data_IF_737098395701
#
_entry.id   IF_737098395701
#
_cell.length_a   1.000
_cell.length_b   1.000
_cell.length_c   1.000
_cell.angle_alpha   90.00
_cell.angle_beta   90.00
_cell.angle_gamma   90.00
#
_symmetry.space_group_name_H-M   'P 1'
#
loop_
_entity.id
_entity.type
_entity.pdbx_description
1 polymer ?
#
# COMPACT_ATOMS: atom_id res chain seq x y z
N UNK A 1 -11.50 -1.39 -23.01
CA UNK A 1 -11.89 -0.21 -22.05
C UNK A 1 -10.43 -0.59 -21.00
N UNK A 2 -10.99 -0.98 -20.41
CA UNK A 2 -10.30 -1.46 -19.18
C UNK A 2 -8.73 -1.69 -19.77
N UNK A 3 -8.05 -1.88 -20.16
CA UNK A 3 -6.87 -2.16 -21.68
C UNK A 3 -6.01 -0.72 -21.52
N UNK A 4 -6.70 0.27 -21.92
CA UNK A 4 -6.10 1.32 -22.39
C UNK A 4 -6.10 2.27 -21.25
N UNK A 5 -6.88 2.17 -20.03
CA UNK A 5 -6.77 2.72 -18.74
C UNK A 5 -5.60 2.38 -17.78
N UNK A 6 -5.82 0.90 -17.93
CA UNK A 6 -3.82 0.21 -17.02
C UNK A 6 -2.55 0.72 -17.86
N UNK A 7 -2.78 1.25 -18.67
CA UNK A 7 -1.52 1.81 -19.77
C UNK A 7 -1.34 2.54 -19.51
N UNK A 8 -2.27 3.63 -19.29
CA UNK A 8 -1.81 5.24 -19.44
C UNK A 8 -2.25 5.74 -17.89
N UNK A 9 -2.80 5.02 -17.10
CA UNK A 9 -3.21 5.59 -15.44
C UNK A 9 -2.81 4.64 -14.36
N UNK A 10 -1.63 5.15 -14.29
CA UNK A 10 -0.97 4.16 -12.50
C UNK A 10 -1.58 4.17 -11.38
N UNK A 11 -2.53 5.27 -11.21
CA UNK A 11 -3.49 4.66 -9.86
C UNK A 11 -4.62 4.11 -9.78
N UNK A 12 -5.03 4.07 -11.45
CA UNK A 12 -6.06 3.15 -11.71
C UNK A 12 -5.85 1.98 -12.00
N UNK A 13 -4.59 1.74 -12.71
CA UNK A 13 -3.77 0.40 -12.58
C UNK A 13 -3.46 -0.34 -11.78
N UNK A 14 -3.08 0.07 -10.48
CA UNK A 14 -3.03 -0.62 -9.07
C UNK A 14 -4.50 -0.62 -8.90
N UNK A 15 -5.51 -0.11 -8.57
CA UNK A 15 -6.70 -0.27 -8.06
C UNK A 15 -7.08 -1.61 -8.45
N UNK A 16 -6.95 -1.78 -10.18
CA UNK A 16 -7.16 -3.04 -11.08
C UNK A 16 -6.59 -4.02 -9.84
N UNK A 17 -5.51 -4.04 -9.49
CA UNK A 17 -5.09 -5.50 -9.05
C UNK A 17 -5.34 -6.11 -8.10
N UNK A 18 -6.63 -5.80 -7.15
CA UNK A 18 -7.12 -6.26 -6.25
C UNK A 18 -8.65 -6.50 -6.93
N UNK A 19 -9.33 -6.58 -7.94
CA UNK A 19 -10.28 -6.93 -8.19
C UNK A 19 -10.50 -8.59 -7.69
N UNK A 20 -11.76 -8.39 -7.31
CA UNK A 20 -12.78 -9.63 -6.37
C UNK A 20 -14.19 -9.24 -6.91
N UNK A 21 -14.32 -10.71 -7.07
CA UNK A 21 -15.96 -10.94 -7.36
C UNK A 21 -17.16 -10.33 -6.35
N UNK A 22 -17.90 -9.55 -6.39
CA UNK A 22 -19.14 -9.47 -5.60
C UNK A 22 -20.33 -10.36 -5.88
N UNK A 23 -20.52 -10.16 -7.03
CA UNK A 23 -21.71 -10.91 -7.84
C UNK A 23 -22.24 -11.04 -9.48
N UNK A 24 -22.92 -12.20 -9.98
CA UNK A 24 -22.52 -12.24 -11.24
C UNK A 24 -21.54 -13.48 -11.91
N UNK A 25 -21.14 -13.11 -13.27
CA UNK A 25 -20.10 -14.59 -13.43
C UNK A 25 -18.91 -14.44 -13.26
N UNK A 26 -18.52 -15.53 -12.08
CA UNK A 26 -17.19 -15.85 -11.43
C UNK A 26 -16.02 -16.14 -12.57
N UNK A 27 -16.34 -16.96 -13.55
CA UNK A 27 -15.45 -17.21 -14.36
C UNK A 27 -14.98 -16.27 -14.92
N UNK A 28 -15.73 -15.43 -15.45
CA UNK A 28 -15.16 -14.56 -16.20
C UNK A 28 -14.36 -13.19 -15.18
N UNK A 29 -15.04 -12.47 -13.91
CA UNK A 29 -14.05 -12.05 -12.96
C UNK A 29 -13.01 -12.50 -12.92
N UNK A 30 -12.62 -13.79 -12.69
CA UNK A 30 -11.18 -14.54 -12.25
C UNK A 30 -10.37 -14.68 -13.71
N UNK A 31 -10.65 -14.65 -14.66
CA UNK A 31 -10.08 -14.34 -16.08
C UNK A 31 -9.36 -12.93 -16.13
N UNK A 32 -10.36 -11.78 -15.86
CA UNK A 32 -10.21 -10.81 -15.67
C UNK A 32 -8.89 -10.51 -14.88
N UNK A 33 -9.39 -10.89 -13.49
CA UNK A 33 -8.65 -10.75 -12.59
C UNK A 33 -7.04 -11.37 -13.20
N UNK A 34 -6.68 -12.53 -13.33
CA UNK A 34 -5.86 -12.96 -14.16
C UNK A 34 -4.83 -12.35 -15.26
N UNK A 35 -5.43 -11.51 -16.08
CA UNK A 35 -5.06 -11.10 -16.90
C UNK A 35 -4.58 -9.76 -16.88
N UNK A 36 -5.12 -9.02 -15.97
CA UNK A 36 -4.93 -7.67 -15.22
C UNK A 36 -3.46 -7.54 -14.16
N UNK A 37 -3.54 -9.02 -13.77
CA UNK A 37 -2.19 -9.30 -12.98
C UNK A 37 -0.97 -9.50 -13.51
N UNK A 38 -0.97 -10.71 -14.75
CA UNK A 38 -0.04 -10.91 -15.67
C UNK A 38 0.38 -9.62 -16.66
N UNK A 39 -0.57 -9.09 -16.98
CA UNK A 39 -0.39 -7.39 -17.53
C UNK A 39 0.67 -6.91 -17.19
N UNK A 40 0.47 -6.85 -15.58
CA UNK A 40 1.15 -6.39 -14.97
C UNK A 40 2.63 -6.30 -14.42
N UNK A 41 2.44 -7.17 -14.10
CA UNK A 41 3.91 -8.44 -14.23
C UNK A 41 4.98 -8.12 -15.10
N UNK A 42 4.40 -7.95 -16.55
CA UNK A 42 4.49 -7.59 -17.60
C UNK A 42 5.50 -6.26 -17.90
N UNK A 43 4.67 -5.46 -17.45
CA UNK A 43 4.88 -3.88 -17.28
C UNK A 43 5.61 -3.18 -16.17
N UNK A 44 6.00 -4.58 -15.01
CA UNK A 44 6.43 -3.80 -13.81
C UNK A 44 7.47 -3.04 -13.80
N UNK A 45 8.14 -3.93 -14.26
CA UNK A 45 10.02 -3.32 -14.51
C UNK A 45 9.84 -2.30 -14.91
N UNK A 46 9.13 -1.73 -16.21
CA UNK A 46 9.51 -0.37 -16.74
C UNK A 46 8.78 0.60 -15.95
N UNK A 47 7.57 0.34 -15.48
CA UNK A 47 6.52 0.97 -14.21
C UNK A 47 7.58 1.25 -12.99
N UNK A 48 8.22 0.80 -12.32
CA UNK A 48 9.10 0.47 -11.05
C UNK A 48 9.63 1.75 -10.52
N UNK A 49 10.35 2.84 -11.63
CA UNK A 49 10.35 4.57 -11.93
C UNK A 49 9.54 5.37 -11.51
N UNK A 50 8.68 5.26 -12.01
CA UNK A 50 7.32 5.78 -12.36
C UNK A 50 6.62 5.81 -10.48
N UNK A 51 6.45 4.64 -10.11
CA UNK A 51 5.72 4.27 -8.84
C UNK A 51 6.24 4.57 -7.71
N UNK A 52 8.11 4.65 -7.69
CA UNK A 52 8.78 5.33 -6.49
C UNK A 52 8.92 6.80 -6.77
N UNK A 53 8.63 7.15 -7.61
CA UNK A 53 8.67 8.81 -7.94
C UNK A 53 7.51 9.33 -7.47
N UNK A 54 5.96 8.44 -7.71
CA UNK A 54 4.77 9.05 -7.59
C UNK A 54 4.91 9.08 -5.88
N UNK A 55 5.30 8.15 -5.06
CA UNK A 55 5.48 7.79 -3.58
C UNK A 55 6.34 9.11 -3.19
N UNK A 56 7.87 9.29 -3.46
CA UNK A 56 8.40 10.63 -3.29
C UNK A 56 7.68 12.05 -3.04
N UNK A 57 6.78 12.20 -4.31
CA UNK A 57 6.19 13.17 -4.74
C UNK A 57 4.71 13.03 -3.83
N UNK A 58 4.07 12.37 -3.33
CA UNK A 58 3.65 11.72 -2.28
C UNK A 58 3.53 12.33 -1.08
N UNK A 59 5.38 12.04 -0.40
CA UNK A 59 6.14 12.14 1.06
C UNK A 59 6.22 13.71 0.88
N UNK A 60 6.94 14.73 -0.28
CA UNK A 60 6.86 15.76 -0.23
C UNK A 60 5.62 16.62 -0.10
N UNK A 61 4.36 16.21 -0.87
CA UNK A 61 3.31 16.68 -0.49
C UNK A 61 2.64 16.65 1.04
N UNK A 62 2.62 15.30 1.28
CA UNK A 62 1.65 15.25 2.41
C UNK A 62 2.62 14.80 3.64
N UNK A 63 3.84 14.53 3.63
CA UNK A 63 4.24 14.36 4.76
C UNK A 63 4.25 13.20 5.23
N UNK A 64 4.78 13.05 6.75
CA UNK A 64 4.91 11.40 7.46
C UNK A 64 3.31 10.86 8.09
N UNK A 65 2.69 10.25 8.09
CA UNK A 65 1.35 9.94 8.80
C UNK A 65 2.16 9.58 10.61
N UNK A 66 3.22 9.36 10.62
CA UNK A 66 3.91 8.84 11.86
C UNK A 66 4.06 10.67 12.78
N UNK A 67 4.04 11.85 12.02
CA UNK A 67 4.99 12.75 12.39
C UNK A 67 3.90 13.70 12.52
N UNK A 68 2.62 13.72 11.92
CA UNK A 68 1.68 14.62 11.70
C UNK A 68 0.42 14.39 12.98
N UNK A 69 0.03 15.66 13.71
CA UNK A 69 -1.45 15.56 14.33
C UNK A 69 -2.35 15.25 13.68
N UNK A 70 -2.81 15.92 12.46
CA UNK A 70 -3.73 15.76 11.78
C UNK A 70 -3.13 15.07 10.08
N UNK A 71 -3.00 13.81 10.25
CA UNK A 71 -2.55 13.33 9.11
C UNK A 71 -3.49 13.19 7.73
N UNK A 72 -3.15 12.89 6.78
CA UNK A 72 -4.26 12.64 5.44
C UNK A 72 -3.50 11.26 5.88
N UNK A 73 -4.76 10.25 6.24
CA UNK A 73 -3.97 8.61 5.87
C UNK A 73 -3.92 7.98 4.93
N UNK A 74 -4.83 8.70 3.72
CA UNK A 74 -4.27 7.81 2.30
C UNK A 74 -3.30 8.59 1.76
N UNK A 75 -3.21 9.16 2.06
CA UNK A 75 -1.84 10.16 0.85
C UNK A 75 -0.80 10.25 1.43
N UNK A 76 -0.24 10.41 3.15
CA UNK A 76 0.86 10.59 3.88
C UNK A 76 1.76 9.51 3.73
N UNK A 77 2.67 9.65 3.66
CA UNK A 77 3.81 8.83 4.36
C UNK A 77 3.84 7.78 5.08
N UNK A 78 3.75 6.45 4.69
CA UNK A 78 2.75 5.26 6.25
C UNK A 78 1.09 5.34 5.76
N UNK A 79 0.67 5.59 4.89
CA UNK A 79 -0.64 5.95 4.58
C UNK A 79 -1.26 4.34 4.18
N UNK A 80 -2.61 4.84 3.43
CA UNK A 80 -3.05 3.68 2.73
C UNK A 80 -2.71 3.58 1.17
N UNK A 81 -2.55 4.65 0.53
CA UNK A 81 -1.75 4.67 -0.30
C UNK A 81 -0.24 3.91 -1.00
N UNK A 82 0.14 4.43 0.08
CA UNK A 82 1.53 3.07 0.37
C UNK A 82 1.34 1.65 0.41
N UNK A 83 0.76 1.46 1.28
CA UNK A 83 -0.08 0.01 0.86
C UNK A 83 -0.43 -0.41 0.02
N UNK A 84 -1.38 -0.09 -0.96
CA UNK A 84 -1.10 -0.39 -2.24
C UNK A 84 -0.26 -0.46 -3.34
N UNK A 85 0.65 0.17 -2.96
CA UNK A 85 1.78 0.27 -3.81
C UNK A 85 3.20 -0.61 -3.39
N UNK A 86 2.83 -1.24 -1.53
CA UNK A 86 3.69 -2.41 -1.47
C UNK A 86 3.00 -3.84 -2.18
N UNK A 87 1.38 -3.50 -2.18
CA UNK A 87 0.98 -4.55 -2.94
C UNK A 87 1.09 -4.71 -4.78
N UNK A 88 1.02 -3.86 -5.27
CA UNK A 88 1.36 -3.64 -6.41
C UNK A 88 2.82 -3.97 -6.79
N UNK A 89 4.14 -3.77 -6.22
CA UNK A 89 5.21 -4.76 -5.97
C UNK A 89 5.26 -5.78 -5.57
N UNK A 90 4.56 -6.20 -4.85
CA UNK A 90 4.48 -7.25 -4.87
C UNK A 90 3.54 -8.52 -5.49
N UNK A 91 2.57 -8.38 -6.53
CA UNK A 91 2.24 -9.03 -6.98
C UNK A 91 3.14 -8.50 -8.42
N UNK A 92 3.89 -8.38 -8.33
CA UNK A 92 4.57 -8.00 -9.92
C UNK A 92 5.54 -9.10 -9.65
N UNK A 93 6.12 -9.74 -8.82
CA UNK A 93 7.72 -10.78 -7.86
C UNK A 93 8.46 -10.26 -8.41
N UNK A 94 8.37 -8.41 -8.90
CA UNK A 94 9.85 -7.77 -8.67
C UNK A 94 10.40 -7.90 -6.98
N UNK A 95 9.35 -8.34 -6.06
CA UNK A 95 9.96 -8.17 -4.78
C UNK A 95 8.88 -8.92 -3.80
N UNK A 96 9.02 -9.69 -2.52
CA UNK A 96 8.32 -9.77 -1.62
C UNK A 96 8.30 -8.56 -0.28
N UNK A 97 7.10 -8.67 0.19
CA UNK A 97 6.90 -7.71 1.56
C UNK A 97 7.60 -7.97 2.41
N UNK A 98 7.67 -7.61 3.30
CA UNK A 98 8.20 -7.67 4.96
C UNK A 98 7.25 -8.93 5.48
N UNK A 99 7.42 -9.98 6.13
CA UNK A 99 6.32 -10.74 6.66
C UNK A 99 6.06 -10.24 8.17
N UNK A 100 5.44 -10.24 8.85
CA UNK A 100 4.66 -9.90 9.85
C UNK A 100 3.52 -9.20 10.43
N UNK A 101 3.30 -8.62 11.12
CA UNK A 101 1.60 -7.52 11.30
C UNK A 101 1.25 -6.96 10.21
N UNK A 102 2.32 -6.53 9.43
CA UNK A 102 1.78 -5.77 8.36
C UNK A 102 0.36 -5.64 7.54
N UNK A 103 -0.33 -6.78 7.60
CA UNK A 103 -1.57 -6.67 7.31
C UNK A 103 -3.06 -6.70 7.96
N UNK A 104 -2.43 -6.70 9.55
CA UNK A 104 -3.11 -6.40 10.47
C UNK A 104 -2.92 -4.82 10.71
N UNK A 105 -1.77 -3.87 10.56
CA UNK A 105 -1.68 -2.50 10.17
C UNK A 105 -2.38 -1.83 9.75
N UNK A 106 -2.27 -2.55 8.34
CA UNK A 106 -3.17 -2.44 6.98
C UNK A 106 -4.62 -2.09 7.40
N UNK A 107 -5.04 -3.21 7.67
CA UNK A 107 -6.63 -2.80 8.17
C UNK A 107 -6.92 -2.30 9.38
N UNK A 108 -5.82 -2.13 10.34
CA UNK A 108 -6.06 -1.15 11.87
C UNK A 108 -6.56 0.50 11.03
N UNK A 109 -5.55 0.57 9.44
CA UNK A 109 -5.70 2.33 9.18
C UNK A 109 -6.91 1.86 8.28
N UNK A 110 -7.52 0.96 7.56
CA UNK A 110 -8.83 1.16 7.01
C UNK A 110 -9.72 1.60 8.35
N UNK A 111 -10.27 0.87 9.33
CA UNK A 111 -10.83 0.86 10.45
C UNK A 111 -11.14 2.36 10.98
N UNK A 112 -9.50 2.88 10.85
CA UNK A 112 -9.37 4.39 11.65
C UNK A 112 -10.35 5.25 9.81
N UNK A 113 -10.30 5.27 8.94
CA UNK A 113 -10.52 5.46 7.79
C UNK A 113 -12.03 5.53 8.10
N UNK A 114 -12.62 4.17 8.49
CA UNK A 114 -14.25 4.33 8.46
C UNK A 114 -14.58 5.37 9.76
N UNK A 115 -13.90 4.89 10.67
CA UNK A 115 -13.98 6.06 11.60
C UNK A 115 -14.52 7.46 11.28
N UNK A 116 -13.32 7.88 10.28
CA UNK A 116 -13.13 9.50 9.86
C UNK A 116 -14.57 9.20 9.19
N UNK A 117 -14.58 8.60 7.91
CA UNK A 117 -16.21 8.73 7.25
C UNK A 117 -17.17 8.56 8.19
N UNK A 118 -17.55 8.37 9.20
CA UNK A 118 -18.28 8.22 9.97
C UNK A 118 -18.72 9.65 11.15
N UNK A 119 -17.19 9.73 11.68
CA UNK A 119 -17.02 11.24 12.16
C UNK A 119 -17.70 12.70 11.54
N UNK A 120 -16.86 12.54 10.30
CA UNK A 120 -17.01 13.71 9.06
C UNK A 120 -18.39 13.71 8.69
N UNK A 121 -19.19 12.47 8.62
CA UNK A 121 -20.54 12.40 7.28
C UNK A 121 -20.34 12.36 6.20
N UNK A 122 -19.08 12.22 5.39
CA UNK A 122 -18.99 12.21 4.27
C UNK A 122 -17.29 11.51 3.83
N UNK A 123 -17.02 11.38 2.60
CA UNK A 123 -15.77 10.90 1.88
C UNK A 123 -14.73 11.67 2.81
N UNK A 124 -13.65 11.49 3.90
CA UNK A 124 -12.65 12.27 4.29
C UNK A 124 -12.00 11.41 4.35
N UNK A 125 -10.28 11.72 4.59
CA UNK A 125 -9.05 10.77 4.24
C UNK A 125 -8.37 11.31 5.35
N UNK A 126 -8.62 12.63 6.11
CA UNK A 126 -7.91 14.18 6.88
C UNK A 126 -8.59 13.67 8.34
N UNK A 127 -7.65 13.29 9.16
CA UNK A 127 -7.79 13.33 10.70
C UNK A 127 -8.12 14.66 11.57
N UNK A 128 -9.05 15.46 11.16
CA UNK A 128 -8.88 16.62 11.78
C UNK A 128 -8.76 16.71 13.18
N UNK A 129 -8.68 18.02 14.10
CA UNK A 129 -8.70 18.02 14.99
C UNK A 129 -10.32 17.71 15.59
N UNK A 130 -11.16 18.34 14.83
CA UNK A 130 -12.63 18.07 15.40
C UNK A 130 -12.95 16.62 15.44
N UNK A 131 -12.47 16.11 14.53
CA UNK A 131 -13.14 14.33 14.72
C UNK A 131 -12.43 12.89 15.00
N UNK A 132 -11.01 13.79 16.15
CA UNK A 132 -9.98 12.87 17.20
C UNK A 132 -10.38 11.96 18.17
N UNK A 133 -11.22 13.15 19.19
CA UNK A 133 -12.04 12.42 19.92
C UNK A 133 -13.15 11.25 20.48
N UNK A 134 -13.73 11.29 18.68
CA UNK A 134 -15.02 10.54 18.55
C UNK A 134 -14.82 9.26 17.69
N UNK A 135 -13.11 9.54 16.70
CA UNK A 135 -12.75 8.29 16.17
C UNK A 135 -12.01 7.92 17.53
N UNK A 136 -11.30 8.20 18.06
CA UNK A 136 -10.41 7.71 19.61
C UNK A 136 -11.29 7.02 20.06
N UNK A 137 -12.43 7.00 20.22
CA UNK A 137 -13.62 6.51 21.31
C UNK A 137 -14.19 5.14 20.30
N UNK A 138 -14.34 5.43 19.29
CA UNK A 138 -15.43 4.50 18.28
C UNK A 138 -14.10 3.49 17.84
N UNK A 139 -12.53 3.78 18.14
CA UNK A 139 -11.78 2.91 17.81
C UNK A 139 -11.02 1.65 19.59
N UNK A 140 -12.30 2.08 20.36
CA UNK A 140 -12.55 1.76 22.02
C UNK A 140 -11.40 2.50 22.60
N UNK A 141 -10.38 3.12 22.72
CA UNK A 141 -9.07 4.13 23.50
C UNK A 141 -9.73 5.31 24.80
N UNK A 142 -10.91 5.65 24.78
CA UNK A 142 -11.55 5.86 25.92
C UNK A 142 -11.89 5.07 27.09
N UNK A 143 -10.79 5.45 28.07
CA UNK A 143 -11.00 4.73 29.03
C UNK A 143 -11.93 5.25 30.03
N UNK A 144 -13.33 4.62 30.92
CA UNK A 144 -14.23 4.81 31.29
C UNK A 144 -13.89 5.58 32.86
N UNK A 145 -12.77 4.81 33.16
CA UNK A 145 -12.34 5.39 34.68
C UNK A 145 -11.86 6.46 34.49
N UNK A 146 -11.63 7.69 33.79
CA UNK A 146 -10.98 8.46 33.60
C UNK A 146 -11.91 9.74 33.52
N UNK A 147 -11.67 11.21 34.39
CA UNK A 147 -12.86 12.15 34.34
C UNK A 147 -13.01 12.30 32.90
N UNK A 148 -13.94 13.12 32.38
CA UNK A 148 -14.31 13.44 31.09
C UNK A 148 -13.14 14.11 29.80
N UNK A 149 -12.59 14.95 30.87
CA UNK A 149 -11.54 16.12 29.83
C UNK A 149 -10.24 15.20 30.11
N UNK A 150 -9.88 14.57 30.92
CA UNK A 150 -8.38 13.79 30.87
C UNK A 150 -9.09 12.36 29.92
N UNK A 151 -10.00 11.79 30.04
CA UNK A 151 -10.13 10.76 29.08
C UNK A 151 -9.71 11.45 27.19
N UNK A 152 -10.97 12.21 27.31
CA UNK A 152 -10.73 12.85 25.82
C UNK A 152 -9.09 12.57 25.35
N UNK A 153 -8.28 13.59 26.84
CA UNK A 153 -7.15 13.93 26.29
C UNK A 153 -5.99 12.72 25.39
N UNK A 154 -6.33 12.07 26.39
CA UNK A 154 -5.54 10.68 26.73
C UNK A 154 -5.65 9.63 25.25
N UNK A 155 -7.34 9.54 24.95
CA UNK A 155 -7.83 9.14 24.19
C UNK A 155 -6.95 9.28 22.57
N UNK A 156 -6.81 10.50 22.46
CA UNK A 156 -6.58 11.21 21.56
C UNK A 156 -5.09 10.86 21.14
N UNK A 157 -4.27 11.38 22.36
CA UNK A 157 -2.93 10.82 22.72
C UNK A 157 -2.48 9.15 21.89
N UNK A 158 -3.56 8.50 22.79
CA UNK A 158 -3.26 6.98 22.35
C UNK A 158 -3.26 6.50 20.50
N UNK A 159 -4.89 7.37 20.44
CA UNK A 159 -5.02 7.51 19.05
C UNK A 159 -3.72 7.58 17.78
N UNK A 160 -3.01 8.79 18.45
CA UNK A 160 -1.75 9.15 17.33
C UNK A 160 -0.42 8.48 17.66
N UNK A 161 -0.41 7.96 18.79
CA UNK A 161 0.67 7.20 18.95
C UNK A 161 0.51 5.40 18.02
N UNK A 162 -0.77 5.39 18.11
CA UNK A 162 -1.05 4.12 17.20
C UNK A 162 -1.00 4.31 15.98
N UNK A 163 -1.46 5.57 15.48
CA UNK A 163 -1.35 5.62 13.70
C UNK A 163 -0.06 6.11 13.40
N UNK A 164 1.02 6.37 14.22
CA UNK A 164 2.20 6.68 14.60
C UNK A 164 3.10 5.59 14.45
N UNK A 165 2.75 4.15 14.61
CA UNK A 165 3.26 3.18 15.00
C UNK A 165 2.87 2.45 13.43
N UNK A 166 1.75 2.47 13.21
CA UNK A 166 1.02 1.96 12.11
C UNK A 166 1.43 2.55 11.09
N UNK A 167 1.85 3.81 10.99
CA UNK A 167 2.36 4.30 9.72
C UNK A 167 4.22 4.56 9.58
N UNK A 168 4.94 4.30 10.74
CA UNK A 168 6.53 3.83 10.37
C UNK A 168 6.63 2.35 9.72
N UNK A 169 5.38 0.88 10.44
CA UNK A 169 5.20 0.07 9.75
C UNK A 169 4.93 -0.08 7.95
N UNK A 170 4.18 0.55 7.74
CA UNK A 170 3.90 0.59 6.27
C UNK A 170 5.19 1.18 5.55
N UNK A 171 5.31 2.83 5.94
CA UNK A 171 6.84 3.26 5.07
C UNK A 171 7.59 2.33 5.47
N UNK A 172 7.97 1.79 6.42
CA UNK A 172 9.28 0.75 6.37
C UNK A 172 8.72 -0.57 5.49
N UNK A 173 7.63 -1.18 4.91
CA UNK A 173 7.18 -2.25 4.16
C UNK A 173 7.50 -1.92 3.05
N UNK A 174 6.95 -0.22 2.17
CA UNK A 174 7.21 0.42 1.66
C UNK A 174 8.91 0.53 0.79
N UNK A 175 9.69 0.76 1.98
CA UNK A 175 11.31 0.78 1.71
C UNK A 175 11.42 0.07 1.64
N UNK A 176 11.52 -1.51 2.19
CA UNK A 176 11.76 -2.56 2.15
C UNK A 176 12.00 -3.36 0.97
N UNK A 177 10.38 -3.16 0.48
CA UNK A 177 9.81 -3.73 -0.88
C UNK A 177 10.97 -2.91 -1.62
N UNK A 178 10.46 -1.68 -2.41
CA UNK A 178 10.83 -0.84 -2.86
C UNK A 178 12.31 -0.89 -3.49
N UNK A 179 13.32 -0.97 -2.37
CA UNK A 179 14.53 -1.16 -2.23
C UNK A 179 15.21 -2.66 -2.76
N UNK A 180 13.92 -3.69 -2.83
CA UNK A 180 14.39 -5.50 -3.10
C UNK A 180 13.77 -5.20 -4.48
N UNK A 181 12.66 -4.51 -5.07
CA UNK A 181 12.46 -4.49 -6.67
C UNK A 181 13.60 -3.51 -7.29
N UNK A 182 14.04 -2.55 -6.89
CA UNK A 182 15.11 -1.74 -7.72
C UNK A 182 16.54 -3.07 -7.62
N UNK A 183 16.84 -3.61 -6.32
CA UNK A 183 18.19 -4.40 -6.85
C UNK A 183 17.32 -5.61 -7.84
N UNK A 184 16.47 -6.32 -7.86
CA UNK A 184 16.18 -7.43 -8.68
C UNK A 184 15.98 -7.19 -9.86
N UNK A 185 16.15 -5.67 -10.08
CA UNK A 185 16.45 -5.23 -11.40
C UNK A 185 17.92 -5.05 -11.94
N UNK A 186 18.83 -4.45 -11.13
CA UNK A 186 19.97 -4.51 -11.03
C UNK A 186 21.04 -5.61 -11.38
N UNK A 187 20.39 -7.14 -10.27
CA UNK A 187 21.25 -7.97 -10.40
C UNK A 187 20.10 -8.65 -11.77
N UNK A 188 19.93 -8.97 -12.79
CA UNK A 188 19.88 -9.35 -13.72
C UNK A 188 21.25 -10.67 -13.63
N UNK A 189 20.94 -11.81 -13.28
CA UNK A 189 21.62 -13.00 -13.75
C UNK A 189 22.05 -12.84 -15.05
N UNK A 190 23.23 -13.25 -15.95
CA UNK A 190 23.46 -13.05 -17.53
C UNK A 190 22.61 -14.88 -17.45
N UNK A 191 21.51 -14.81 -18.03
CA UNK A 191 20.78 -16.16 -18.62
C UNK A 191 21.99 -16.68 -19.39
N UNK A 192 22.52 -17.82 -18.34
CA UNK A 192 23.27 -18.71 -18.75
C UNK A 192 22.84 -19.74 -20.00
N UNK A 193 22.80 -19.46 -21.40
CA UNK A 193 22.26 -20.04 -22.07
C UNK A 193 23.12 -21.45 -22.18
N UNK A 194 22.02 -22.29 -21.52
CA UNK A 194 22.38 -23.95 -21.35
C UNK A 194 22.73 -23.88 -22.94
N UNK A 195 22.35 -23.65 -24.46
CA UNK A 195 22.87 -24.07 -25.35
C UNK A 195 24.60 -23.87 -25.85
N UNK A 196 25.14 -22.98 -25.46
CA UNK A 196 26.63 -23.18 -25.48
C UNK A 196 27.68 -24.05 -25.25
N UNK A 197 27.11 -25.17 -24.48
CA UNK A 197 27.94 -26.28 -23.79
C UNK A 197 27.61 -27.56 -24.60
N UNK A 198 27.25 -27.54 -25.81
CA UNK A 198 26.56 -28.54 -26.88
C UNK A 198 27.21 -28.34 -28.46
N UNK A 199 28.38 -27.83 -28.59
CA UNK A 199 28.98 -27.68 -29.33
C UNK A 199 30.10 -29.12 -29.57
N UNK A 200 29.44 -29.88 -30.93
CA UNK A 200 30.60 -31.00 -30.57
C UNK A 200 32.16 -30.47 -31.48
N UNK A 201 33.20 -30.46 -30.84
CA UNK A 201 34.19 -30.70 -31.18
C UNK A 201 34.24 -31.31 -32.45
N UNK A 202 34.83 -30.80 -33.56
CA UNK A 202 35.08 -31.52 -35.10
C UNK A 202 36.04 -32.16 -34.64
N UNK A 203 36.68 -33.19 -34.78
CA UNK A 203 37.82 -33.46 -35.10
C UNK A 203 38.29 -33.67 -36.38
N UNK A 204 39.58 -32.43 -36.91
CA UNK A 204 40.38 -33.33 -38.10
C UNK A 204 41.94 -33.03 -37.79
#
# INVERSE_FOLDING_TARGET
QCEAVTDSDLPAAMGWLDVKPIAGDMALISATATSILERWRRAARKRLPELLNSARKRLDEFGRLAYLNQPDIKEARGGLRDSVLVSALTVSWLADRPHGRYDDEVEALLDVRDCIHLAAGKDANRLLAPYQAQVAAMRGLADPTLPPGEREARSIEDLQTRLARIGRQIAFALDSTASRAEHSLTHERPRFSFFQMLSPRGGG
#
